data_IF_365798303260
#
_entry.id   IF_365798303260
#
_cell.length_a   1.000
_cell.length_b   1.000
_cell.length_c   1.000
_cell.angle_alpha   90.00
_cell.angle_beta   90.00
_cell.angle_gamma   90.00
#
_symmetry.space_group_name_H-M   'P 1'
#
loop_
_entity.id
_entity.type
_entity.pdbx_description
1 polymer ?
#
# COMPACT_ATOMS: atom_id res chain seq x y z
N UNK A 1 11.96 7.44 -23.22
CA UNK A 1 12.33 5.94 -22.87
C UNK A 1 13.43 5.63 -21.68
N UNK A 2 13.01 6.62 -20.46
CA UNK A 2 13.71 6.48 -18.81
C UNK A 2 13.19 5.61 -18.06
N UNK A 3 11.96 5.25 -17.97
CA UNK A 3 11.34 4.60 -17.13
C UNK A 3 11.70 3.38 -16.49
N UNK A 4 12.34 2.62 -17.21
CA UNK A 4 12.94 0.94 -16.28
C UNK A 4 14.49 1.38 -15.07
N UNK A 5 14.77 2.67 -16.17
CA UNK A 5 16.39 2.83 -15.06
C UNK A 5 15.55 3.49 -14.02
N UNK A 6 14.42 4.36 -13.97
CA UNK A 6 13.73 4.96 -12.88
C UNK A 6 13.02 4.55 -11.79
N UNK A 7 12.53 3.29 -12.27
CA UNK A 7 11.41 2.49 -11.47
C UNK A 7 13.01 1.53 -10.89
N UNK A 8 13.37 1.26 -11.21
CA UNK A 8 14.52 0.18 -10.69
C UNK A 8 15.28 0.90 -9.74
N UNK A 9 15.94 2.54 -10.01
CA UNK A 9 16.67 3.25 -8.71
C UNK A 9 15.84 3.41 -7.56
N UNK A 10 14.15 3.59 -7.61
CA UNK A 10 12.89 3.72 -6.65
C UNK A 10 13.00 2.37 -6.01
N UNK A 11 12.91 1.25 -6.47
CA UNK A 11 12.58 0.33 -5.56
C UNK A 11 13.68 0.13 -5.22
N UNK A 12 15.03 0.23 -5.53
CA UNK A 12 16.19 0.19 -4.55
C UNK A 12 16.32 1.17 -3.53
N UNK A 13 16.11 2.21 -3.76
CA UNK A 13 16.00 3.16 -2.30
C UNK A 13 14.77 2.90 -1.72
N UNK A 14 13.89 2.82 -1.86
CA UNK A 14 13.13 1.88 -0.80
C UNK A 14 12.88 0.67 -0.33
N UNK A 15 13.45 -0.24 -0.94
CA UNK A 15 14.13 -1.52 -0.04
C UNK A 15 15.53 -1.26 0.97
N UNK A 16 16.07 -0.47 0.32
CA UNK A 16 17.24 0.21 1.51
C UNK A 16 16.67 0.84 2.73
N UNK A 17 15.83 1.77 2.33
CA UNK A 17 15.37 2.42 3.15
C UNK A 17 14.48 1.72 4.45
N UNK A 18 13.82 0.91 3.73
CA UNK A 18 13.10 -0.43 4.94
C UNK A 18 13.76 -1.02 5.71
N UNK A 19 15.09 -1.40 5.35
CA UNK A 19 15.78 -2.13 5.64
C UNK A 19 16.60 -1.40 6.99
N UNK A 20 16.62 -0.21 6.50
CA UNK A 20 17.68 0.90 7.78
C UNK A 20 16.47 0.52 8.59
N UNK A 21 14.82 1.70 8.32
CA UNK A 21 14.30 1.45 9.59
C UNK A 21 13.88 0.33 10.26
N UNK A 22 13.98 -0.78 9.83
CA UNK A 22 13.43 -1.79 10.90
C UNK A 22 14.90 -2.29 11.34
N UNK A 23 16.08 -1.33 11.63
CA UNK A 23 17.19 -2.02 13.00
C UNK A 23 16.90 -0.89 13.79
N UNK A 24 15.71 0.13 13.77
CA UNK A 24 15.79 1.22 14.70
C UNK A 24 14.43 0.57 15.99
N UNK A 25 14.18 0.08 17.01
CA UNK A 25 13.54 -0.26 17.79
C UNK A 25 12.14 0.82 18.17
N UNK A 26 12.49 2.39 17.63
CA UNK A 26 11.04 3.02 17.83
C UNK A 26 10.84 3.61 16.65
N UNK A 27 11.05 2.80 15.32
CA UNK A 27 9.93 3.40 14.17
C UNK A 27 9.08 2.07 13.60
N UNK A 28 8.28 2.61 13.46
CA UNK A 28 7.13 1.39 12.58
C UNK A 28 7.13 2.14 11.33
N UNK A 29 7.42 0.72 10.83
CA UNK A 29 7.34 1.17 8.56
C UNK A 29 5.75 0.76 8.82
N UNK A 30 5.10 1.71 7.60
CA UNK A 30 3.61 1.21 6.90
C UNK A 30 4.08 1.22 5.49
N UNK A 31 3.81 0.31 4.66
CA UNK A 31 3.41 -0.18 3.62
C UNK A 31 2.07 0.29 2.84
N UNK A 32 2.32 0.81 2.30
CA UNK A 32 0.64 1.45 1.64
C UNK A 32 0.73 1.33 -0.51
N UNK A 33 -0.15 0.03 -0.72
CA UNK A 33 -0.30 0.20 -1.70
C UNK A 33 -1.19 0.41 -2.31
N UNK A 34 -1.29 1.23 -3.73
CA UNK A 34 -2.38 1.49 -4.88
C UNK A 34 -2.37 0.51 -5.92
N UNK A 35 -3.85 -0.54 -5.66
CA UNK A 35 -4.74 -1.30 -6.50
C UNK A 35 -4.85 -0.67 -7.88
N UNK A 36 -4.11 -0.79 -9.00
CA UNK A 36 -4.73 -0.43 -9.96
C UNK A 36 -5.48 -1.42 -10.62
N UNK A 37 -5.98 -1.92 -11.08
CA UNK A 37 -6.84 -2.99 -12.06
C UNK A 37 -5.99 -3.57 -13.05
N UNK A 38 -5.33 -4.37 -13.28
CA UNK A 38 -5.09 -5.16 -15.19
C UNK A 38 -3.50 -4.18 -14.95
N UNK A 39 -3.32 -3.68 -14.05
CA UNK A 39 -1.22 -3.20 -13.99
C UNK A 39 -0.96 -3.67 -13.14
N UNK A 40 -1.09 -4.11 -11.43
CA UNK A 40 -0.32 -4.89 -10.60
C UNK A 40 -1.19 -5.86 -9.82
N UNK A 41 -2.25 -6.06 -10.36
CA UNK A 41 -3.42 -7.38 -10.10
C UNK A 41 -2.76 -7.94 -9.25
N UNK A 42 -1.85 -8.97 -10.49
CA UNK A 42 -1.06 -10.13 -9.84
C UNK A 42 0.22 -10.21 -9.06
N UNK A 43 0.22 -8.92 -8.66
CA UNK A 43 1.44 -8.74 -7.92
C UNK A 43 0.99 -8.76 -6.63
N UNK A 44 -0.34 -8.05 -6.42
CA UNK A 44 -0.71 -7.68 -4.76
C UNK A 44 -0.09 -9.02 -3.70
N UNK A 45 0.09 -9.98 -4.08
CA UNK A 45 0.09 -10.79 -3.02
C UNK A 45 1.74 -11.20 -2.88
N UNK A 46 2.75 -11.20 -3.85
CA UNK A 46 4.15 -10.49 -3.64
C UNK A 46 4.38 -9.42 -2.88
N UNK A 47 3.97 -8.64 -3.27
CA UNK A 47 3.64 -7.01 -2.19
C UNK A 47 3.41 -7.30 -0.94
N UNK A 48 2.29 -7.97 -0.54
CA UNK A 48 1.83 -8.17 0.79
C UNK A 48 2.77 -9.35 1.70
N UNK A 49 3.20 -10.66 0.28
CA UNK A 49 4.22 -11.32 1.34
C UNK A 49 5.93 -10.48 1.78
N UNK A 50 5.77 -9.74 0.82
CA UNK A 50 6.97 -8.96 0.53
C UNK A 50 7.02 -7.89 2.07
N UNK A 51 5.84 -6.86 2.14
CA UNK A 51 5.41 -6.75 3.34
C UNK A 51 5.98 -6.93 4.92
N UNK A 52 5.09 -8.15 4.57
CA UNK A 52 5.20 -9.04 6.41
C UNK A 52 6.77 -9.93 6.30
N UNK A 53 6.98 -9.99 5.27
CA UNK A 53 9.01 -10.48 5.39
C UNK A 53 9.94 -9.72 6.00
N UNK A 54 9.42 -8.09 5.56
CA UNK A 54 9.79 -7.33 5.88
C UNK A 54 9.48 -6.48 7.66
N UNK A 55 8.45 -7.41 8.52
CA UNK A 55 8.32 -6.93 9.81
C UNK A 55 7.65 -5.61 10.15
N UNK A 56 6.51 -5.38 8.23
CA UNK A 56 5.74 -3.68 8.23
C UNK A 56 4.90 -3.93 9.46
N UNK A 57 4.80 -2.85 10.08
CA UNK A 57 4.00 -2.93 11.77
C UNK A 57 2.23 -2.65 10.64
N UNK A 58 2.00 -2.49 9.81
CA UNK A 58 0.86 -2.18 8.99
C UNK A 58 1.23 -1.91 7.39
N UNK A 59 0.44 -2.98 7.26
CA UNK A 59 -0.05 -2.80 5.20
C UNK A 59 -1.34 -2.30 5.12
N UNK A 60 -1.23 -0.98 4.34
CA UNK A 60 -2.30 -0.78 3.34
C UNK A 60 -2.50 -0.57 1.82
N UNK A 61 -3.47 -1.43 1.50
CA UNK A 61 -3.79 -1.97 0.30
C UNK A 61 -5.16 -0.55 0.20
N UNK A 62 -4.79 0.11 -0.73
CA UNK A 62 -5.96 1.57 -1.45
C UNK A 62 -6.22 1.08 -2.48
N UNK A 63 -8.27 1.45 -3.40
CA UNK A 63 -7.76 1.57 -4.28
C UNK A 63 -7.32 2.75 -5.38
N UNK A 64 -7.07 2.10 -6.67
CA UNK A 64 -6.62 4.22 -7.15
C UNK A 64 -8.35 4.39 -7.33
N UNK A 65 -8.35 5.71 -7.55
CA UNK A 65 -9.03 6.63 -7.67
C UNK A 65 -9.34 6.50 -9.42
N UNK A 66 -10.42 6.14 -9.41
CA UNK A 66 -10.99 5.74 -10.64
C UNK A 66 -11.93 7.26 -11.21
N UNK A 67 -11.85 7.42 -12.50
CA UNK A 67 -12.58 8.58 -13.14
C UNK A 67 -13.82 8.68 -12.77
N UNK A 68 -14.71 7.74 -12.71
CA UNK A 68 -16.02 7.51 -12.57
C UNK A 68 -16.51 7.16 -11.02
N UNK A 69 -17.83 6.91 -10.32
CA UNK A 69 -18.16 6.64 -9.63
C UNK A 69 -18.03 4.80 -9.67
N UNK A 70 -18.67 4.28 -10.56
CA UNK A 70 -18.47 2.43 -11.25
C UNK A 70 -17.52 2.08 -10.71
N UNK A 71 -16.40 2.74 -11.41
CA UNK A 71 -15.06 1.75 -11.58
C UNK A 71 -14.56 2.12 -10.28
N UNK A 72 -14.44 2.89 -9.25
CA UNK A 72 -14.45 3.46 -7.97
C UNK A 72 -14.87 2.58 -7.04
N UNK A 73 -16.35 2.23 -7.68
CA UNK A 73 -17.31 0.87 -6.75
C UNK A 73 -16.37 -0.18 -6.73
N UNK A 74 -16.39 -0.79 -8.13
CA UNK A 74 -15.82 -1.78 -8.32
C UNK A 74 -14.69 -2.20 -7.80
N UNK A 75 -13.20 -1.30 -7.72
CA UNK A 75 -11.88 -0.81 -7.14
C UNK A 75 -12.30 -1.42 -5.71
N UNK A 76 -13.22 -0.59 -5.06
CA UNK A 76 -13.09 -0.70 -4.06
C UNK A 76 -13.45 -1.90 -3.55
N UNK A 77 -14.71 -2.65 -3.70
CA UNK A 77 -15.04 -4.05 -3.68
C UNK A 77 -14.33 -4.48 -3.95
N UNK A 78 -13.15 -4.83 -4.85
CA UNK A 78 -12.24 -5.94 -5.00
C UNK A 78 -10.94 -5.62 -4.02
N UNK A 79 -10.60 -4.46 -3.15
CA UNK A 79 -9.54 -3.93 -2.80
C UNK A 79 -10.28 -4.71 -1.23
N UNK A 80 -11.54 -4.67 -0.86
CA UNK A 80 -11.97 -4.94 0.61
C UNK A 80 -12.09 -6.34 0.68
N UNK A 81 -12.08 -7.12 -0.56
CA UNK A 81 -12.17 -8.66 -0.73
C UNK A 81 -10.46 -8.74 -0.31
N UNK A 82 -9.37 -8.53 -1.03
CA UNK A 82 -8.33 -8.76 -1.08
C UNK A 82 -7.74 -8.45 0.34
N UNK A 83 -8.04 -7.21 1.18
CA UNK A 83 -7.70 -7.01 2.49
C UNK A 83 -8.15 -8.16 3.10
N UNK A 84 -9.52 -8.71 2.84
CA UNK A 84 -10.10 -9.63 4.14
C UNK A 84 -9.08 -10.82 3.69
N UNK A 85 -8.83 -11.25 2.48
CA UNK A 85 -7.87 -12.48 2.35
C UNK A 85 -6.60 -12.77 2.81
N UNK A 86 -6.04 -11.66 2.76
CA UNK A 86 -4.63 -11.06 3.73
C UNK A 86 -4.37 -10.76 5.33
N UNK A 87 -6.42 -9.94 6.17
CA UNK A 87 -5.79 -10.08 7.06
C UNK A 87 -5.49 -11.22 8.19
N UNK A 88 -5.66 -12.53 8.22
CA UNK A 88 -4.62 -13.40 8.93
C UNK A 88 -3.29 -13.31 8.96
N UNK A 89 -2.93 -13.13 7.58
CA UNK A 89 -1.02 -13.55 7.44
C UNK A 89 -0.01 -11.93 8.21
N UNK A 90 -1.12 -10.79 7.88
CA UNK A 90 -0.59 -9.33 8.34
C UNK A 90 -1.61 -8.17 8.55
N UNK A 91 -1.27 -7.19 9.84
CA UNK A 91 -2.16 -6.04 10.17
C UNK A 91 -2.19 -5.40 9.04
N UNK A 92 -4.03 -5.83 8.28
CA UNK A 92 -4.14 -4.99 7.16
C UNK A 92 -5.00 -3.70 7.53
N UNK A 93 -4.45 -2.54 7.09
CA UNK A 93 -5.79 -1.59 7.33
C UNK A 93 -6.72 -1.30 6.24
N UNK A 94 -8.15 -1.28 7.65
CA UNK A 94 -9.09 -1.30 6.79
C UNK A 94 -10.25 -0.20 6.55
N UNK A 95 -9.88 0.98 6.81
CA UNK A 95 -10.44 2.41 7.33
C UNK A 95 -9.81 3.72 6.86
N UNK A 96 -8.70 3.12 5.52
CA UNK A 96 -8.01 4.33 5.19
C UNK A 96 -9.18 5.00 4.26
N UNK A 97 -8.94 6.37 4.14
CA UNK A 97 -9.97 7.27 3.77
C UNK A 97 -9.64 8.43 2.42
N UNK A 98 -7.96 7.75 2.15
CA UNK A 98 -7.06 8.63 0.99
C UNK A 98 -7.40 10.19 1.35
N UNK A 99 -6.49 10.20 2.67
CA UNK A 99 -6.79 11.98 3.57
C UNK A 99 -6.31 12.46 2.40
N UNK A 100 -6.09 13.83 2.23
CA UNK A 100 -5.28 14.93 1.85
C UNK A 100 -5.04 15.53 2.51
N UNK A 101 -3.21 15.65 2.07
CA UNK A 101 -2.23 16.51 3.09
C UNK A 101 -2.41 17.81 3.73
N UNK A 102 -3.81 18.32 3.24
CA UNK A 102 -4.48 19.62 3.71
C UNK A 102 -5.43 19.23 4.58
N UNK A 103 -5.64 18.72 5.02
CA UNK A 103 -6.90 17.80 5.51
C UNK A 103 -6.31 18.24 7.25
N UNK A 104 -7.25 19.67 8.03
CA UNK A 104 -7.43 20.40 9.41
C UNK A 104 -8.63 18.92 9.83
N UNK A 105 -8.38 18.19 10.77
CA UNK A 105 -9.21 17.75 11.69
C UNK A 105 -9.62 18.57 12.01
N UNK A 106 -10.74 19.39 12.47
CA UNK A 106 -10.88 20.02 13.57
C UNK A 106 -10.87 19.55 14.86
N UNK A 107 -10.51 20.02 15.99
CA UNK A 107 -10.26 19.57 17.22
C UNK A 107 -11.92 20.51 17.98
N UNK A 108 -12.15 19.88 17.83
CA UNK A 108 -14.03 20.09 18.31
C UNK A 108 -14.08 18.77 19.13
#
# INVERSE_FOLDING_TARGET
MHGNIAVKYILEKQRQAIELLKQYNNIFVKINTVYIPNINSDEIEEIVEFANKNNAYIYNLMPIIGTNAEENAQTKLKVSLIRYQFSPLTNVMIHCKQCRSDDIKSII
#
